data_IF_675917838954
#
_entry.id   IF_675917838954
#
_cell.length_a   1.000
_cell.length_b   1.000
_cell.length_c   1.000
_cell.angle_alpha   90.00
_cell.angle_beta   90.00
_cell.angle_gamma   90.00
#
_symmetry.space_group_name_H-M   'P 1'
#
loop_
_entity.id
_entity.type
_entity.pdbx_description
1 polymer ?
#
# COMPACT_ATOMS: atom_id res chain seq x y z
N UNK A 1 -6.72 -19.04 10.17
CA UNK A 1 -6.37 -17.22 10.52
C UNK A 1 -7.35 -16.78 8.54
N UNK A 2 -8.53 -16.17 9.02
CA UNK A 2 -9.67 -15.87 8.50
C UNK A 2 -8.82 -14.78 6.91
N UNK A 3 -9.64 -14.63 5.54
CA UNK A 3 -8.68 -13.94 5.06
C UNK A 3 -8.72 -12.26 5.39
N UNK A 4 -9.70 -11.79 5.63
CA UNK A 4 -9.97 -10.65 6.38
C UNK A 4 -8.30 -10.35 7.48
N UNK A 5 -7.99 -11.03 8.19
CA UNK A 5 -6.52 -11.16 8.97
C UNK A 5 -5.62 -10.98 8.10
N UNK A 6 -5.76 -11.78 7.20
CA UNK A 6 -4.59 -12.27 6.47
C UNK A 6 -4.42 -10.45 5.91
N UNK A 7 -5.23 -10.10 4.90
CA UNK A 7 -5.15 -8.63 4.28
C UNK A 7 -4.62 -7.36 5.71
N UNK A 8 -5.36 -7.50 6.53
CA UNK A 8 -4.87 -6.64 7.64
C UNK A 8 -3.95 -6.46 8.29
N UNK A 9 -3.03 -7.78 8.08
CA UNK A 9 -1.26 -7.72 8.80
C UNK A 9 -0.46 -7.33 7.93
N UNK A 10 -0.98 -7.68 6.66
CA UNK A 10 -0.20 -6.69 5.71
C UNK A 10 -0.76 -5.19 5.31
N UNK A 11 -1.41 -4.56 5.68
CA UNK A 11 -2.05 -3.51 5.72
C UNK A 11 -1.41 -2.79 6.75
N UNK A 12 -1.34 -3.61 8.17
CA UNK A 12 -1.06 -3.02 9.27
C UNK A 12 0.73 -2.96 9.13
N UNK A 13 1.49 -4.05 8.34
CA UNK A 13 2.88 -4.40 8.49
C UNK A 13 3.14 -3.17 7.27
N UNK A 14 2.60 -2.56 6.24
CA UNK A 14 3.09 -1.41 5.72
C UNK A 14 2.94 -0.18 6.71
N UNK A 15 1.54 -0.03 7.25
CA UNK A 15 1.52 1.14 8.30
C UNK A 15 2.83 1.33 9.42
N UNK A 16 3.40 -0.20 9.64
CA UNK A 16 4.25 0.24 10.61
C UNK A 16 5.39 0.46 9.99
N UNK A 17 5.70 0.28 9.16
CA UNK A 17 6.75 1.01 8.02
C UNK A 17 6.87 2.08 7.60
N UNK A 18 5.60 2.65 7.75
CA UNK A 18 5.31 4.26 7.14
C UNK A 18 5.55 4.86 8.69
N UNK A 19 4.96 4.42 10.08
CA UNK A 19 5.34 5.31 11.29
C UNK A 19 6.48 5.11 11.17
N UNK A 20 7.71 3.52 11.25
CA UNK A 20 8.95 3.99 11.32
C UNK A 20 9.91 4.90 10.68
N UNK A 21 9.48 5.06 9.57
CA UNK A 21 9.84 5.95 8.68
C UNK A 21 10.04 7.75 9.24
N UNK A 22 8.22 7.74 9.66
CA UNK A 22 8.11 9.31 10.11
C UNK A 22 8.51 8.99 11.63
N UNK A 23 8.87 7.93 12.29
CA UNK A 23 10.03 8.15 13.44
C UNK A 23 11.38 8.90 13.19
N UNK A 24 12.20 7.87 12.08
CA UNK A 24 13.07 8.40 12.01
C UNK A 24 13.82 9.78 11.20
N UNK A 25 12.76 10.19 11.22
CA UNK A 25 12.54 12.04 10.16
C UNK A 25 12.37 12.53 11.38
N UNK A 26 11.46 12.23 12.52
CA UNK A 26 11.48 13.22 13.62
C UNK A 26 12.70 12.94 15.04
N UNK A 27 13.54 11.91 14.74
CA UNK A 27 14.77 11.95 15.36
C UNK A 27 16.33 12.77 14.87
N UNK A 28 15.61 13.23 13.52
CA UNK A 28 16.89 13.83 12.62
C UNK A 28 17.78 12.69 12.47
N UNK A 29 17.55 11.13 12.21
CA UNK A 29 18.10 10.25 11.48
C UNK A 29 19.02 10.95 10.76
N UNK A 30 20.36 10.85 10.75
CA UNK A 30 21.64 11.41 9.59
C UNK A 30 22.19 9.70 9.77
N UNK A 31 21.77 9.49 7.94
CA UNK A 31 22.85 7.96 7.76
C UNK A 31 23.41 8.35 6.22
N UNK A 32 23.65 7.35 5.36
CA UNK A 32 23.96 7.37 4.50
C UNK A 32 23.38 7.88 3.24
N UNK A 33 23.52 8.56 2.03
CA UNK A 33 22.33 9.11 1.13
C UNK A 33 21.13 8.28 0.61
N UNK A 34 21.69 6.98 0.52
CA UNK A 34 20.77 5.89 -0.10
C UNK A 34 19.95 5.71 0.82
N UNK A 35 19.81 5.83 2.44
CA UNK A 35 19.21 5.85 3.32
C UNK A 35 18.03 6.71 3.54
N UNK A 36 18.77 8.06 2.99
CA UNK A 36 18.15 9.28 3.31
C UNK A 36 16.92 9.58 2.24
N UNK A 37 17.58 9.09 0.72
CA UNK A 37 16.69 8.65 -0.62
C UNK A 37 15.75 7.87 -0.18
N UNK A 38 15.75 6.70 0.46
CA UNK A 38 14.50 5.66 0.69
C UNK A 38 13.71 5.98 1.68
N UNK A 39 14.15 6.87 2.68
CA UNK A 39 13.17 7.49 3.71
C UNK A 39 12.57 8.80 3.23
N UNK A 40 12.91 9.30 2.08
CA UNK A 40 12.14 10.30 1.04
C UNK A 40 10.65 9.39 0.40
N UNK A 41 11.43 8.40 -0.24
CA UNK A 41 10.04 7.96 -1.58
C UNK A 41 9.53 6.51 -0.68
N UNK A 42 9.89 6.02 0.50
CA UNK A 42 9.27 4.61 1.61
C UNK A 42 7.96 4.78 1.88
N UNK A 43 7.55 6.22 2.37
CA UNK A 43 5.98 6.25 2.59
C UNK A 43 5.12 6.15 1.13
N UNK A 44 5.56 6.61 0.22
CA UNK A 44 4.72 6.16 -0.96
C UNK A 44 4.32 5.09 -1.50
N UNK A 45 5.50 3.98 -1.41
CA UNK A 45 5.68 2.69 -1.32
C UNK A 45 4.38 2.15 -0.27
N UNK A 46 4.87 2.39 0.72
CA UNK A 46 4.12 1.80 2.05
C UNK A 46 2.54 2.07 1.86
N UNK A 47 1.88 3.86 2.01
CA UNK A 47 0.97 3.78 1.47
C UNK A 47 0.18 3.36 0.14
N UNK A 48 0.77 2.89 -0.63
CA UNK A 48 0.55 2.05 -2.18
C UNK A 48 -0.12 0.70 -1.53
N UNK A 49 0.75 0.23 -0.37
CA UNK A 49 0.40 -1.25 -0.28
C UNK A 49 -1.00 -1.49 0.92
N UNK A 50 -0.53 -0.11 1.94
CA UNK A 50 -1.50 -0.35 3.33
C UNK A 50 -2.53 -0.02 2.74
N UNK A 51 -3.06 0.99 2.32
CA UNK A 51 -4.42 1.48 1.88
C UNK A 51 -5.35 0.17 1.06
N UNK A 52 -4.59 -0.33 0.02
CA UNK A 52 -5.39 -1.61 -0.48
C UNK A 52 -5.91 -2.45 0.48
N UNK A 53 -4.87 -3.00 1.27
CA UNK A 53 -5.09 -4.44 1.76
C UNK A 53 -5.82 -3.93 3.01
N UNK A 54 -6.05 -2.59 3.75
CA UNK A 54 -6.84 -2.28 4.92
C UNK A 54 -8.10 -2.42 4.63
N UNK A 55 -8.58 -1.58 2.99
CA UNK A 55 -9.86 -1.41 2.49
C UNK A 55 -10.24 -2.68 2.13
N UNK A 56 -9.45 -3.51 1.73
CA UNK A 56 -9.73 -4.73 1.09
C UNK A 56 -10.39 -5.61 2.73
N UNK A 57 -9.14 -5.64 3.73
CA UNK A 57 -9.11 -6.30 5.14
C UNK A 57 -11.29 -5.70 5.42
N UNK A 58 -11.14 -5.13 5.29
CA UNK A 58 -12.34 -4.20 5.87
C UNK A 58 -13.85 -5.02 4.88
N UNK A 59 -13.25 -4.79 3.61
CA UNK A 59 -14.66 -5.44 2.66
C UNK A 59 -15.02 -6.90 2.67
N UNK A 60 -13.68 -7.32 2.75
CA UNK A 60 -13.59 -8.91 3.36
C UNK A 60 -14.45 -9.36 4.27
N UNK A 61 -14.07 -8.65 5.54
CA UNK A 61 -15.01 -8.91 6.75
C UNK A 61 -16.14 -8.97 6.60
N UNK A 62 -17.10 -8.28 5.91
CA UNK A 62 -18.13 -7.92 5.54
C UNK A 62 -18.70 -8.84 4.35
N UNK A 63 -17.80 -9.30 3.75
CA UNK A 63 -18.00 -10.65 2.79
C UNK A 63 -17.59 -11.98 3.09
N UNK A 64 -17.90 -12.77 4.10
CA UNK A 64 -16.41 -14.04 4.94
C UNK A 64 -17.01 -15.01 3.41
N UNK A 65 -17.55 -15.19 2.53
CA UNK A 65 -17.77 -16.22 1.67
C UNK A 65 -17.74 -15.54 -0.12
N UNK A 66 -17.24 -14.75 0.06
CA UNK A 66 -16.76 -14.39 -1.40
C UNK A 66 -15.61 -15.29 -2.44
N UNK A 67 -16.19 -15.25 -3.17
CA UNK A 67 -15.38 -16.11 -4.03
C UNK A 67 -13.92 -15.79 -4.53
N UNK A 68 -12.83 -16.01 -4.87
CA UNK A 68 -12.00 -15.75 -5.27
C UNK A 68 -12.05 -14.40 -6.71
N UNK A 69 -12.81 -14.56 -7.11
CA UNK A 69 -13.00 -13.66 -8.30
C UNK A 69 -13.57 -12.09 -8.29
N UNK A 70 -14.58 -12.61 -6.90
CA UNK A 70 -15.06 -11.22 -6.17
C UNK A 70 -14.08 -10.35 -5.12
N UNK A 71 -13.54 -11.04 -4.60
CA UNK A 71 -11.80 -10.70 -3.93
C UNK A 71 -10.98 -10.01 -4.67
N UNK A 72 -10.80 -10.83 -5.79
CA UNK A 72 -9.96 -10.01 -7.23
C UNK A 72 -10.63 -8.92 -7.79
N UNK A 73 -11.76 -8.92 -8.05
CA UNK A 73 -12.04 -7.53 -8.84
C UNK A 73 -12.71 -6.59 -7.53
N UNK A 74 -13.02 -7.00 -6.49
CA UNK A 74 -13.09 -6.04 -5.36
C UNK A 74 -11.26 -5.40 -5.08
N UNK A 75 -10.34 -6.22 -5.03
CA UNK A 75 -8.95 -5.81 -5.00
C UNK A 75 -8.59 -4.66 -5.94
N UNK A 76 -8.72 -5.35 -7.47
CA UNK A 76 -8.04 -4.22 -8.33
C UNK A 76 -8.63 -3.05 -8.25
N UNK A 77 -10.49 -3.01 -8.44
CA UNK A 77 -11.09 -1.59 -8.25
C UNK A 77 -10.35 -1.05 -6.79
N UNK A 78 -10.01 -1.22 -5.56
CA UNK A 78 -9.29 -0.68 -4.52
C UNK A 78 -7.89 -0.26 -4.93
N UNK A 79 -6.73 -1.11 -5.80
CA UNK A 79 -5.77 -0.50 -6.09
C UNK A 79 -6.02 0.26 -7.12
N UNK A 80 -6.51 0.52 -7.89
CA UNK A 80 -6.08 1.20 -9.15
C UNK A 80 -6.97 2.51 -8.66
N UNK A 81 -8.15 2.65 -7.69
CA UNK A 81 -8.98 3.85 -6.92
C UNK A 81 -7.54 4.20 -5.86
N UNK A 82 -6.53 3.99 -5.67
CA UNK A 82 -5.57 3.83 -4.61
C UNK A 82 -4.73 4.62 -5.49
N UNK A 83 -3.95 4.03 -6.79
CA UNK A 83 -3.05 4.46 -7.85
C UNK A 83 -3.85 5.50 -8.08
N UNK A 84 -5.03 6.05 -8.79
CA UNK A 84 -5.10 7.13 -8.84
C UNK A 84 -5.25 7.98 -7.58
N UNK A 85 -5.52 7.97 -6.45
CA UNK A 85 -5.63 9.09 -5.65
C UNK A 85 -3.83 9.78 -5.13
N UNK A 86 -3.62 8.51 -5.02
CA UNK A 86 -2.21 8.70 -5.07
C UNK A 86 -1.46 9.83 -5.80
N UNK A 87 -1.30 9.15 -7.42
CA UNK A 87 -1.01 9.66 -8.31
C UNK A 87 -1.66 11.52 -8.03
N UNK A 88 -3.05 11.65 -8.09
CA UNK A 88 -3.68 13.02 -7.45
C UNK A 88 -3.18 13.72 -6.38
N UNK A 89 -2.95 12.87 -5.30
CA UNK A 89 -2.04 13.44 -4.13
C UNK A 89 -0.67 14.13 -4.79
N UNK A 90 0.26 13.80 -5.41
CA UNK A 90 1.33 14.07 -6.07
C UNK A 90 1.37 15.58 -6.97
N UNK A 91 -0.21 15.51 -7.86
CA UNK A 91 0.04 17.05 -8.37
C UNK A 91 -0.81 18.10 -7.32
N UNK A 92 -1.64 17.59 -6.08
CA UNK A 92 -1.98 18.50 -5.27
C UNK A 92 -0.53 19.13 -4.89
N UNK A 93 0.09 18.85 -4.19
CA UNK A 93 1.49 18.73 -3.78
C UNK A 93 2.50 20.05 -4.60
N UNK A 94 1.85 20.07 -5.85
CA UNK A 94 2.00 21.40 -6.94
C UNK A 94 1.72 22.77 -6.31
N UNK A 95 0.63 22.78 -5.82
CA UNK A 95 -0.38 23.86 -5.30
C UNK A 95 0.13 24.08 -3.69
N UNK A 96 0.50 23.73 -3.32
CA UNK A 96 1.56 23.84 -2.03
C UNK A 96 2.62 24.38 -1.81
N UNK A 97 2.68 25.49 -1.08
CA UNK A 97 3.72 26.37 -0.88
C UNK A 97 5.22 25.66 0.50
N UNK A 98 4.39 24.40 0.87
CA UNK A 98 5.14 23.39 1.88
C UNK A 98 5.61 22.08 1.47
N UNK A 99 5.12 21.94 0.43
CA UNK A 99 5.46 20.44 -0.35
C UNK A 99 6.03 20.40 -1.58
N UNK A 100 6.74 19.76 -2.26
CA UNK A 100 7.64 19.54 -3.58
C UNK A 100 7.49 18.46 -4.27
N UNK A 101 6.76 18.73 -5.29
CA UNK A 101 6.54 17.36 -6.17
C UNK A 101 7.81 16.63 -6.73
N UNK A 102 7.81 15.23 -6.52
CA UNK A 102 9.26 14.91 -6.73
C UNK A 102 8.61 13.81 -7.52
N UNK A 103 9.42 13.24 -8.78
CA UNK A 103 8.93 12.52 -9.90
C UNK A 103 9.30 10.52 -9.01
N UNK A 104 10.20 10.91 -8.23
CA UNK A 104 10.73 9.74 -7.58
C UNK A 104 9.08 9.33 -6.52
N UNK A 105 8.82 9.79 -6.03
CA UNK A 105 7.37 9.68 -5.44
C UNK A 105 6.43 9.20 -6.70
N UNK A 106 6.19 9.27 -7.80
CA UNK A 106 5.45 8.59 -8.30
C UNK A 106 5.96 7.18 -8.87
N UNK A 107 7.19 6.65 -9.14
CA UNK A 107 7.61 5.51 -9.27
C UNK A 107 7.66 4.84 -8.03
N UNK A 108 7.88 5.15 -6.77
CA UNK A 108 7.41 4.81 -5.48
C UNK A 108 6.16 3.84 -5.42
N UNK A 109 5.63 5.20 -6.35
CA UNK A 109 3.71 4.60 -5.77
C UNK A 109 4.02 3.63 -6.95
N UNK A 110 3.97 3.50 -8.09
CA UNK A 110 4.16 2.28 -8.93
C UNK A 110 4.55 1.12 -8.22
N UNK A 111 5.82 1.24 -8.09
CA UNK A 111 6.60 0.11 -7.35
C UNK A 111 5.37 -0.45 -6.10
N UNK A 112 5.34 0.37 -5.08
CA UNK A 112 4.03 0.11 -3.97
C UNK A 112 2.78 -0.88 -4.43
N UNK A 113 2.10 -0.52 -5.29
CA UNK A 113 0.86 -1.13 -6.34
C UNK A 113 1.21 -2.04 -7.03
N UNK A 114 2.60 -2.18 -7.40
CA UNK A 114 3.20 -3.29 -8.15
C UNK A 114 3.32 -4.74 -6.76
N UNK A 115 4.02 -4.22 -5.59
CA UNK A 115 3.89 -5.15 -4.68
C UNK A 115 3.33 -5.36 -3.96
N UNK A 116 1.59 -5.03 -4.00
CA UNK A 116 0.92 -5.07 -3.43
C UNK A 116 -0.14 -5.86 -4.52
N UNK A 117 0.06 -6.26 -5.67
CA UNK A 117 -0.60 -6.56 -6.76
C UNK A 117 0.26 -8.21 -6.42
N UNK A 118 1.51 -8.21 -6.06
CA UNK A 118 2.23 -9.36 -5.85
C UNK A 118 1.53 -10.23 -4.39
N UNK A 119 1.88 -8.74 -3.56
CA UNK A 119 1.19 -9.69 -2.25
C UNK A 119 -0.08 -10.46 -1.82
N UNK A 120 -1.03 -9.73 -3.20
CA UNK A 120 -2.23 -10.25 -3.00
C UNK A 120 -2.26 -11.67 -3.79
N UNK A 121 -1.64 -11.64 -4.46
CA UNK A 121 -1.92 -13.10 -5.25
C UNK A 121 -1.04 -14.17 -4.04
N UNK A 122 0.12 -13.56 -2.86
CA UNK A 122 0.81 -14.27 -1.97
C UNK A 122 -0.20 -15.03 -0.98
N UNK A 123 -1.34 -14.01 -0.29
CA UNK A 123 -2.07 -13.94 0.94
C UNK A 123 -3.29 -14.72 0.42
N UNK A 124 -3.19 -15.15 -0.79
CA UNK A 124 -4.86 -14.99 -1.48
C UNK A 124 -5.10 -16.17 -2.17
N UNK A 125 -5.18 -17.49 -1.72
CA UNK A 125 -5.23 -18.39 -2.34
C UNK A 125 -6.30 -18.45 -3.27
N UNK A 126 -6.14 -18.92 -4.61
CA UNK A 126 -6.72 -19.76 -5.94
C UNK A 126 -7.42 -20.52 -5.30
N UNK A 127 -8.39 -21.18 -4.99
CA UNK A 127 -8.88 -22.30 -4.58
C UNK A 127 -8.87 -23.32 -5.29
N UNK A 128 -8.06 -24.51 -4.45
CA UNK A 128 -7.75 -26.27 -4.95
C UNK A 128 -9.01 -26.33 -4.57
N UNK A 129 -10.21 -26.43 -5.94
CA UNK A 129 -11.33 -27.30 -5.32
C UNK A 129 -10.48 -28.94 -5.32
N UNK A 130 -10.73 -28.86 -4.00
CA UNK A 130 -10.32 -30.81 -3.42
C UNK A 130 -11.51 -31.35 -3.72
N UNK A 131 -11.51 -31.97 -5.08
CA UNK A 131 -13.20 -32.79 -5.41
C UNK A 131 -13.37 -34.00 -4.24
#
# INVERSE_FOLDING_TARGET
MTFSTRYALVGISALAVLSLVSWARRVRFSGAESVMYLMGVLPNVAAAIAIPFILLGIWADQQPNASYDRTRRAFVVVLVGTGVLLVAWEFVQLTSRGLVFDPHDLVATCIGLGLAGILFTLVTPRGTHAA
#
